data_IF_260930178001
#
_entry.id   IF_260930178001
#
_cell.length_a   1.000
_cell.length_b   1.000
_cell.length_c   1.000
_cell.angle_alpha   90.00
_cell.angle_beta   90.00
_cell.angle_gamma   90.00
#
_symmetry.space_group_name_H-M   'P 1'
#
loop_
_entity.id
_entity.type
_entity.pdbx_description
1 polymer ?
#
# COMPACT_ATOMS: atom_id res chain seq x y z
N UNK A 1 -73.94 63.99 70.78
CA UNK A 1 -72.34 63.49 70.88
C UNK A 1 -71.67 62.55 69.72
N UNK A 2 -71.13 63.17 68.40
CA UNK A 2 -69.65 63.14 68.88
C UNK A 2 -69.16 61.87 68.38
N UNK A 3 -68.44 61.66 67.20
CA UNK A 3 -67.40 62.60 66.60
C UNK A 3 -66.48 61.67 65.88
N UNK A 4 -65.89 61.96 64.72
CA UNK A 4 -64.63 62.08 64.00
C UNK A 4 -64.68 60.99 62.73
N UNK A 5 -64.81 61.24 61.57
CA UNK A 5 -64.57 60.35 60.31
C UNK A 5 -62.73 60.13 61.16
N UNK A 6 -62.45 58.75 60.93
CA UNK A 6 -60.49 58.41 60.93
C UNK A 6 -60.20 58.52 59.40
N UNK A 7 -59.20 58.83 59.04
CA UNK A 7 -58.39 58.99 57.45
C UNK A 7 -58.49 57.62 57.23
N UNK A 8 -58.69 57.52 55.56
CA UNK A 8 -57.99 56.50 54.38
C UNK A 8 -57.03 56.28 54.72
N UNK A 9 -56.35 55.19 55.15
CA UNK A 9 -54.85 54.56 55.19
C UNK A 9 -54.60 54.35 53.91
N UNK A 10 -52.95 54.54 53.59
CA UNK A 10 -52.63 54.10 52.69
C UNK A 10 -52.58 52.78 51.86
N UNK A 11 -52.83 52.90 50.68
CA UNK A 11 -52.28 51.11 49.89
C UNK A 11 -51.34 51.15 50.14
N UNK A 12 -51.55 49.64 50.37
CA UNK A 12 -49.86 48.77 50.74
C UNK A 12 -49.09 48.62 50.01
N UNK A 13 -47.53 49.01 49.98
CA UNK A 13 -46.70 48.61 48.51
C UNK A 13 -46.97 47.07 47.94
N UNK A 14 -46.58 47.13 46.48
CA UNK A 14 -46.71 46.29 45.58
C UNK A 14 -45.92 45.19 46.40
N UNK A 15 -46.44 44.01 46.66
CA UNK A 15 -45.34 42.68 46.67
C UNK A 15 -44.15 42.32 46.00
N UNK A 16 -43.05 41.91 46.67
CA UNK A 16 -41.45 41.96 46.26
C UNK A 16 -41.96 40.73 44.66
N UNK A 17 -40.91 41.03 43.74
CA UNK A 17 -40.84 40.83 42.70
C UNK A 17 -40.42 39.05 42.87
N UNK A 18 -40.75 37.70 42.43
CA UNK A 18 -40.59 36.47 42.62
C UNK A 18 -39.16 36.35 42.49
N UNK A 19 -38.42 35.10 43.13
CA UNK A 19 -37.26 34.52 43.19
C UNK A 19 -36.84 33.77 41.58
N UNK A 20 -35.99 34.20 40.55
CA UNK A 20 -35.74 33.41 39.92
C UNK A 20 -35.24 32.28 39.94
N UNK A 21 -35.93 31.05 38.67
CA UNK A 21 -36.32 30.09 38.71
C UNK A 21 -34.53 29.08 39.12
N UNK A 22 -34.97 28.01 39.85
CA UNK A 22 -33.50 26.81 39.63
C UNK A 22 -33.06 27.31 38.32
N UNK A 23 -31.82 27.30 37.82
CA UNK A 23 -31.10 26.70 37.05
C UNK A 23 -31.25 25.37 36.91
N UNK A 24 -31.60 25.05 35.42
CA UNK A 24 -31.99 23.86 34.75
C UNK A 24 -30.58 22.57 34.85
N UNK A 25 -30.68 21.25 35.18
CA UNK A 25 -29.62 20.49 34.85
C UNK A 25 -29.08 20.04 33.83
N UNK A 26 -27.82 19.73 34.21
CA UNK A 26 -26.79 20.09 32.40
C UNK A 26 -27.53 18.33 31.93
N UNK A 27 -27.65 18.34 30.45
CA UNK A 27 -27.80 17.44 30.13
C UNK A 27 -26.75 16.01 30.04
N UNK A 28 -27.66 14.96 29.91
CA UNK A 28 -26.52 13.63 30.33
C UNK A 28 -25.23 13.86 28.95
N UNK A 29 -24.51 13.67 29.06
CA UNK A 29 -22.89 13.42 28.51
C UNK A 29 -23.67 12.19 27.12
N UNK A 30 -23.49 12.96 25.40
CA UNK A 30 -23.43 12.03 24.93
C UNK A 30 -23.18 10.81 24.46
N UNK A 31 -23.57 9.82 23.84
CA UNK A 31 -23.15 8.63 23.55
C UNK A 31 -21.61 8.37 22.86
N UNK A 32 -20.70 7.69 23.39
CA UNK A 32 -19.46 7.52 22.26
C UNK A 32 -19.77 7.08 21.25
N UNK A 33 -18.97 8.05 20.08
CA UNK A 33 -19.21 7.39 18.64
C UNK A 33 -18.57 6.29 18.53
N UNK A 34 -19.31 5.72 17.11
CA UNK A 34 -19.03 4.52 16.27
C UNK A 34 -17.49 4.80 16.25
N UNK A 35 -17.05 3.29 16.58
CA UNK A 35 -15.39 3.05 16.37
C UNK A 35 -15.26 3.01 14.45
N UNK A 36 -14.24 3.48 14.44
CA UNK A 36 -13.85 3.65 12.75
C UNK A 36 -13.85 2.33 12.15
N UNK A 37 -13.88 1.71 10.81
CA UNK A 37 -13.36 0.35 10.33
C UNK A 37 -12.39 0.13 10.76
N UNK A 38 -11.88 -1.00 10.82
CA UNK A 38 -10.70 -1.78 11.36
C UNK A 38 -9.94 -1.72 9.92
N UNK A 39 -9.20 -0.63 9.93
CA UNK A 39 -8.22 -0.66 8.63
C UNK A 39 -6.87 -1.82 9.01
N UNK A 40 -7.15 -3.50 8.47
CA UNK A 40 -6.40 -4.03 8.33
C UNK A 40 -5.98 -4.40 7.27
N UNK A 41 -4.61 -3.34 7.13
CA UNK A 41 -4.00 -2.96 5.49
C UNK A 41 -3.24 -4.12 5.57
N UNK A 42 -3.76 -5.53 4.36
CA UNK A 42 -3.61 -7.00 3.71
C UNK A 42 -2.02 -6.38 3.17
N UNK A 43 -1.26 -7.19 3.56
CA UNK A 43 0.50 -7.04 2.75
C UNK A 43 0.94 -8.15 2.68
N UNK A 44 1.62 -8.22 1.48
CA UNK A 44 2.67 -9.31 1.31
C UNK A 44 3.92 -8.73 0.64
N UNK A 45 5.33 -9.29 1.28
CA UNK A 45 6.42 -9.43 0.18
C UNK A 45 6.99 -10.51 0.07
N UNK A 46 7.33 -10.59 -0.99
CA UNK A 46 7.58 -11.46 -2.24
C UNK A 46 8.95 -10.90 -2.77
N UNK A 47 9.70 -12.29 -3.13
CA UNK A 47 11.13 -11.76 -3.81
C UNK A 47 11.74 -12.77 -5.35
N UNK A 48 12.22 -11.72 -6.25
CA UNK A 48 12.71 -13.17 -7.45
C UNK A 48 13.64 -13.86 -6.82
N UNK A 49 13.86 -14.88 -7.27
CA UNK A 49 14.33 -16.21 -7.29
C UNK A 49 15.00 -16.45 -9.03
N UNK A 50 16.68 -17.10 -8.24
CA UNK A 50 17.59 -17.99 -9.75
C UNK A 50 17.82 -16.83 -10.63
N UNK A 51 18.10 -17.37 -11.61
CA UNK A 51 18.95 -16.47 -12.82
C UNK A 51 17.89 -16.09 -13.86
N UNK A 52 17.94 -14.81 -14.33
CA UNK A 52 17.10 -14.41 -15.75
C UNK A 52 17.03 -15.01 -16.73
N UNK A 53 16.12 -14.80 -17.64
CA UNK A 53 16.11 -15.76 -18.71
C UNK A 53 16.22 -14.66 -19.83
N UNK A 54 16.38 -14.72 -21.01
CA UNK A 54 16.28 -13.75 -21.82
C UNK A 54 15.35 -13.59 -22.78
N UNK A 55 14.09 -14.88 -22.66
CA UNK A 55 13.25 -14.33 -23.17
C UNK A 55 11.57 -13.95 -22.52
N UNK A 56 11.85 -13.62 -21.67
CA UNK A 56 11.01 -12.59 -20.84
C UNK A 56 9.68 -13.55 -20.31
N UNK A 57 10.52 -14.84 -19.55
CA UNK A 57 9.40 -15.95 -19.31
C UNK A 57 9.01 -15.10 -17.79
N UNK A 58 8.09 -15.84 -17.31
CA UNK A 58 7.62 -15.54 -15.50
C UNK A 58 8.70 -15.88 -14.65
N UNK A 59 9.06 -14.64 -13.94
CA UNK A 59 9.94 -14.49 -13.00
C UNK A 59 9.44 -15.19 -11.73
N UNK A 60 10.45 -16.31 -11.00
CA UNK A 60 10.33 -17.01 -10.45
C UNK A 60 9.98 -15.81 -8.96
N UNK A 61 8.87 -16.39 -8.29
CA UNK A 61 9.01 -15.66 -6.71
C UNK A 61 8.72 -16.75 -5.97
N UNK A 62 9.00 -15.69 -4.30
CA UNK A 62 9.22 -16.47 -3.73
C UNK A 62 8.25 -15.38 -2.47
N UNK A 63 7.67 -16.34 -1.12
CA UNK A 63 6.78 -15.51 -0.32
C UNK A 63 7.99 -15.19 0.66
N UNK A 64 8.27 -13.93 1.03
CA UNK A 64 8.68 -13.94 2.62
C UNK A 64 8.34 -13.25 3.42
N UNK A 65 6.68 -12.29 3.39
CA UNK A 65 5.94 -12.26 4.39
C UNK A 65 4.79 -12.02 3.18
N UNK A 66 4.14 -12.23 4.54
CA UNK A 66 2.09 -12.49 4.47
C UNK A 66 1.50 -12.40 5.48
N UNK A 67 0.51 -11.56 5.55
CA UNK A 67 0.25 -11.19 7.12
C UNK A 67 -1.87 -11.82 6.61
N UNK A 68 -1.63 -11.92 5.06
CA UNK A 68 -3.36 -12.49 4.96
C UNK A 68 -2.97 -13.22 3.46
N UNK A 69 -2.72 -14.41 3.59
CA UNK A 69 -2.24 -15.22 2.64
C UNK A 69 -3.52 -15.67 1.74
N UNK A 70 -4.86 -15.73 2.36
CA UNK A 70 -6.22 -15.27 1.75
C UNK A 70 -6.60 -13.88 0.62
N UNK A 71 -6.12 -13.21 0.65
CA UNK A 71 -5.76 -11.94 -0.03
C UNK A 71 -5.12 -11.72 -1.58
N UNK A 72 -3.72 -11.91 -0.79
CA UNK A 72 -2.41 -11.96 -1.91
C UNK A 72 -2.14 -13.13 -1.32
N UNK A 73 -1.91 -14.00 -2.39
CA UNK A 73 -1.61 -15.58 -2.53
C UNK A 73 -0.25 -15.65 -3.64
N UNK A 74 0.87 -16.06 -3.79
CA UNK A 74 1.53 -16.46 -4.20
C UNK A 74 1.33 -18.06 -4.89
N UNK A 75 0.80 -18.24 -6.08
CA UNK A 75 0.48 -19.83 -6.44
C UNK A 75 2.21 -20.05 -7.20
N UNK A 76 2.12 -21.03 -5.82
CA UNK A 76 3.45 -21.77 -6.61
C UNK A 76 3.69 -22.45 -8.76
N UNK A 77 2.48 -22.76 -8.86
CA UNK A 77 2.17 -23.57 -9.73
C UNK A 77 2.24 -22.93 -11.03
N UNK A 78 1.49 -21.70 -10.88
CA UNK A 78 1.21 -20.90 -12.20
C UNK A 78 2.49 -19.00 -11.83
N UNK A 79 3.40 -19.18 -11.20
CA UNK A 79 4.89 -17.63 -10.60
C UNK A 79 4.07 -17.02 -10.51
N UNK A 80 2.45 -17.06 -10.04
CA UNK A 80 1.57 -15.20 -10.50
C UNK A 80 1.41 -14.97 -8.85
N UNK A 81 0.51 -14.11 -8.51
CA UNK A 81 0.14 -13.57 -6.82
C UNK A 81 -1.37 -13.36 -7.46
N UNK A 82 -2.07 -14.10 -6.56
CA UNK A 82 -3.56 -14.65 -6.84
C UNK A 82 -3.81 -12.81 -6.17
N UNK A 83 -4.83 -11.48 -6.55
CA UNK A 83 -5.44 -10.94 -5.85
C UNK A 83 -6.69 -10.54 -5.86
N UNK A 84 -7.69 -10.34 -5.03
CA UNK A 84 -9.06 -10.43 -4.97
C UNK A 84 -9.41 -9.76 -5.83
N UNK A 85 -11.33 -9.95 -6.42
CA UNK A 85 -11.77 -8.71 -6.90
C UNK A 85 -11.98 -7.52 -5.86
N UNK A 86 -12.63 -6.48 -6.81
CA UNK A 86 -13.19 -5.57 -7.17
C UNK A 86 -12.02 -4.76 -5.30
N UNK A 87 -11.12 -4.65 -5.54
CA UNK A 87 -10.24 -4.23 -4.93
C UNK A 87 -8.57 -3.82 -5.55
N UNK A 88 -8.15 -2.39 -4.98
CA UNK A 88 -7.18 -1.76 -5.05
C UNK A 88 -6.14 -1.46 -4.34
N UNK A 89 -4.89 -1.91 -5.32
CA UNK A 89 -3.30 -2.28 -4.37
C UNK A 89 -2.63 -1.08 -4.96
N UNK A 90 -1.35 -1.16 -3.98
CA UNK A 90 -0.30 -0.31 -4.21
C UNK A 90 0.80 -1.60 -4.19
N UNK A 91 1.51 -1.67 -5.24
CA UNK A 91 2.26 -2.41 -5.65
C UNK A 91 3.97 -1.67 -5.93
N UNK A 92 4.92 -2.40 -4.99
CA UNK A 92 6.59 -0.91 -5.38
C UNK A 92 7.18 -2.60 -5.48
N UNK A 93 8.04 -2.56 -6.43
CA UNK A 93 9.18 -2.95 -6.04
C UNK A 93 10.40 -2.95 -5.93
N UNK A 94 11.60 -3.08 -5.61
CA UNK A 94 12.81 -2.85 -5.84
C UNK A 94 13.52 -4.08 -6.11
N UNK A 95 14.29 -4.72 -7.51
CA UNK A 95 14.83 -5.49 -7.57
C UNK A 95 16.33 -5.32 -7.90
N UNK A 96 17.18 -5.94 -7.27
CA UNK A 96 18.41 -6.17 -7.99
C UNK A 96 19.01 -7.34 -8.64
N UNK A 97 19.12 -6.74 -9.82
CA UNK A 97 20.30 -7.86 -10.77
C UNK A 97 21.36 -7.88 -10.23
N UNK A 98 22.35 -8.86 -10.72
CA UNK A 98 23.65 -9.45 -10.67
C UNK A 98 23.93 -9.87 -11.89
N UNK A 99 25.06 -8.84 -12.43
CA UNK A 99 25.73 -9.52 -13.55
C UNK A 99 26.85 -10.17 -13.07
N UNK A 100 27.21 -11.60 -13.81
CA UNK A 100 28.57 -12.46 -13.89
C UNK A 100 29.32 -11.41 -14.24
N UNK A 101 30.72 -11.06 -13.56
CA UNK A 101 32.14 -10.73 -13.97
C UNK A 101 32.75 -10.97 -15.04
N UNK A 102 32.06 -12.47 -15.48
CA UNK A 102 32.66 -12.61 -17.00
C UNK A 102 31.73 -11.45 -18.41
N UNK A 103 31.00 -11.10 -18.22
CA UNK A 103 30.08 -10.47 -18.65
C UNK A 103 30.96 -8.94 -18.95
N UNK A 104 31.13 -8.37 -20.47
CA UNK A 104 31.18 -7.51 -20.96
C UNK A 104 30.39 -6.82 -21.81
N UNK A 105 30.25 -5.44 -22.19
CA UNK A 105 29.97 -4.86 -23.34
C UNK A 105 28.43 -4.45 -22.19
N UNK A 106 27.74 -3.80 -23.28
CA UNK A 106 26.41 -3.24 -22.94
C UNK A 106 25.39 -4.70 -22.67
N UNK A 107 24.58 -4.63 -20.82
CA UNK A 107 23.38 -5.33 -20.97
C UNK A 107 22.16 -4.85 -20.98
N UNK A 108 20.94 -4.88 -21.29
CA UNK A 108 19.93 -3.97 -20.89
C UNK A 108 18.87 -5.11 -20.67
N UNK A 109 18.26 -4.63 -18.98
CA UNK A 109 17.27 -5.44 -18.90
C UNK A 109 15.83 -4.63 -18.33
N UNK A 110 15.04 -5.76 -18.58
CA UNK A 110 13.41 -5.33 -18.91
C UNK A 110 12.71 -5.77 -17.38
N UNK A 111 11.65 -5.50 -16.82
CA UNK A 111 11.03 -5.97 -15.91
C UNK A 111 9.62 -5.63 -16.18
N UNK A 112 8.47 -6.35 -16.60
CA UNK A 112 7.28 -5.69 -16.80
C UNK A 112 6.59 -6.47 -15.55
N UNK A 113 5.10 -5.81 -15.32
CA UNK A 113 4.11 -6.21 -14.45
C UNK A 113 2.75 -6.39 -15.13
N UNK A 114 2.40 -7.47 -15.36
CA UNK A 114 1.61 -8.05 -15.77
C UNK A 114 0.36 -7.78 -14.96
N UNK A 115 -0.93 -8.08 -14.98
CA UNK A 115 -2.39 -8.51 -14.46
C UNK A 115 -2.96 -9.36 -15.64
N UNK A 116 -3.52 -10.26 -15.73
CA UNK A 116 -3.93 -11.23 -16.37
C UNK A 116 -3.59 -11.40 -17.83
N UNK A 117 -1.82 -11.19 -17.78
CA UNK A 117 -1.14 -11.09 -19.14
C UNK A 117 -1.50 -9.74 -19.68
N UNK A 118 -1.71 -8.90 -19.28
CA UNK A 118 -1.80 -7.19 -19.87
C UNK A 118 -0.94 -6.56 -19.01
N UNK A 119 0.14 -5.73 -19.42
CA UNK A 119 1.11 -5.19 -19.45
C UNK A 119 0.57 -3.52 -18.58
N UNK A 120 1.24 -3.39 -17.77
CA UNK A 120 0.81 -2.15 -16.54
C UNK A 120 1.95 -1.38 -16.44
N UNK A 121 1.47 0.26 -16.15
CA UNK A 121 2.55 1.16 -16.26
C UNK A 121 3.50 1.19 -15.04
N UNK A 122 3.76 -0.14 -14.76
CA UNK A 122 5.28 -0.47 -13.54
C UNK A 122 5.85 -1.35 -14.17
N UNK A 123 6.01 -0.67 -14.80
CA UNK A 123 7.93 -1.50 -15.52
C UNK A 123 9.10 -1.13 -15.68
N UNK A 124 9.96 -1.23 -15.30
CA UNK A 124 11.41 -0.78 -15.63
C UNK A 124 11.85 -1.53 -16.28
N UNK A 125 12.74 -0.41 -17.27
CA UNK A 125 14.19 -1.04 -17.98
C UNK A 125 15.35 -0.09 -17.51
N UNK A 126 16.33 -0.88 -17.29
CA UNK A 126 18.02 -0.49 -16.91
C UNK A 126 19.07 -0.91 -17.99
N UNK A 127 19.48 -0.36 -18.51
CA UNK A 127 20.83 -0.35 -19.27
C UNK A 127 22.55 0.28 -18.64
N UNK A 128 23.39 -0.85 -19.03
CA UNK A 128 24.15 -0.67 -18.32
C UNK A 128 25.35 -1.02 -19.33
N UNK A 129 26.39 -0.41 -19.04
CA UNK A 129 28.15 -0.49 -20.22
C UNK A 129 28.99 -1.36 -18.80
N UNK A 130 29.37 -2.47 -18.76
CA UNK A 130 29.92 -3.14 -18.27
C UNK A 130 31.71 -3.36 -18.98
N UNK A 131 32.61 -2.81 -17.80
CA UNK A 131 33.84 -2.67 -18.47
C UNK A 131 34.71 -3.80 -18.23
N UNK A 132 35.62 -4.04 -19.30
CA UNK A 132 36.61 -4.98 -19.36
C UNK A 132 37.57 -4.79 -17.89
N UNK A 133 37.63 -6.45 -17.33
CA UNK A 133 38.12 -6.37 -16.02
C UNK A 133 37.27 -5.19 -14.90
N UNK A 134 36.56 -5.38 -14.62
CA UNK A 134 35.94 -4.16 -13.73
C UNK A 134 36.01 -4.82 -12.27
N UNK A 135 36.50 -4.11 -11.26
CA UNK A 135 36.50 -4.53 -9.84
C UNK A 135 34.95 -4.84 -8.90
N UNK A 136 34.18 -4.42 -9.94
CA UNK A 136 32.50 -4.97 -9.12
C UNK A 136 31.94 -5.90 -10.15
N UNK A 137 30.98 -6.90 -9.77
CA UNK A 137 29.83 -7.53 -10.79
C UNK A 137 28.83 -6.39 -10.96
N UNK A 138 28.46 -6.44 -12.23
CA UNK A 138 27.12 -5.28 -12.84
C UNK A 138 26.45 -5.44 -11.69
N UNK A 139 25.90 -5.11 -10.62
CA UNK A 139 24.45 -4.87 -10.21
C UNK A 139 24.18 -3.35 -10.34
N UNK A 140 22.71 -3.60 -10.73
CA UNK A 140 21.90 -2.75 -10.34
C UNK A 140 20.71 -2.72 -10.18
N UNK A 141 19.56 -2.12 -10.40
CA UNK A 141 18.54 -1.83 -9.84
C UNK A 141 17.26 -1.78 -10.43
N UNK A 142 16.61 -2.22 -11.08
CA UNK A 142 15.47 -2.23 -11.54
C UNK A 142 14.20 -1.72 -10.20
N UNK A 143 13.67 -0.70 -10.58
CA UNK A 143 12.57 -0.35 -9.54
C UNK A 143 11.07 0.53 -9.46
N UNK A 144 10.00 0.08 -9.48
CA UNK A 144 9.05 0.81 -9.84
C UNK A 144 7.96 0.69 -8.71
N UNK A 145 6.81 1.61 -8.59
CA UNK A 145 5.82 1.79 -8.21
C UNK A 145 4.46 1.86 -8.43
N UNK A 146 3.48 1.99 -8.14
CA UNK A 146 1.97 2.62 -8.20
C UNK A 146 1.11 1.56 -7.81
N UNK A 147 -0.35 2.45 -8.75
CA UNK A 147 -1.24 1.49 -8.06
C UNK A 147 -2.33 0.62 -9.23
N UNK A 148 -3.08 -0.56 -8.65
CA UNK A 148 -3.55 -1.28 -9.60
C UNK A 148 -4.93 -1.77 -8.96
N UNK A 149 -5.95 -1.69 -9.88
CA UNK A 149 -7.19 -2.03 -9.30
C UNK A 149 -7.51 -3.19 -10.18
N UNK A 150 -8.42 -4.37 -9.34
CA UNK A 150 -8.67 -5.57 -9.67
C UNK A 150 -10.28 -5.60 -9.66
N UNK A 151 -10.78 -6.43 -10.90
CA UNK A 151 -12.33 -6.01 -11.04
C UNK A 151 -13.04 -7.68 -10.58
N UNK A 152 -12.12 -8.42 -11.01
CA UNK A 152 -12.35 -10.01 -10.93
C UNK A 152 -10.81 -10.68 -10.04
N UNK A 153 -10.88 -12.06 -9.33
CA UNK A 153 -9.84 -12.58 -9.20
C UNK A 153 -8.88 -12.34 -10.40
N UNK A 154 -7.45 -11.69 -10.21
CA UNK A 154 -6.41 -11.54 -11.09
C UNK A 154 -5.60 -11.76 -10.55
N UNK A 155 -4.85 -12.29 -11.63
CA UNK A 155 -3.61 -12.82 -11.15
C UNK A 155 -1.99 -11.58 -11.50
N UNK A 156 -1.43 -11.10 -10.62
CA UNK A 156 -0.55 -10.12 -10.84
C UNK A 156 0.73 -10.99 -11.16
N UNK A 157 1.60 -11.13 -12.21
CA UNK A 157 2.98 -11.86 -12.68
C UNK A 157 4.09 -10.62 -12.83
N UNK A 158 5.05 -11.28 -12.80
CA UNK A 158 6.17 -10.40 -12.89
C UNK A 158 7.08 -11.00 -14.41
N UNK A 159 7.54 -10.39 -15.39
CA UNK A 159 8.04 -11.16 -16.10
C UNK A 159 9.83 -10.10 -16.70
N UNK A 160 10.63 -11.21 -16.71
CA UNK A 160 11.89 -10.24 -16.33
C UNK A 160 12.71 -11.03 -18.08
N UNK A 161 13.25 -10.30 -18.77
CA UNK A 161 14.25 -10.64 -19.54
C UNK A 161 15.33 -9.48 -19.75
N UNK A 162 16.83 -10.41 -20.58
CA UNK A 162 17.68 -9.16 -20.71
C UNK A 162 18.54 -9.48 -21.88
N UNK A 163 19.03 -8.44 -22.67
CA UNK A 163 19.69 -8.49 -23.87
C UNK A 163 21.25 -8.42 -23.10
N UNK A 164 22.30 -9.49 -23.44
CA UNK A 164 23.84 -8.51 -23.59
C UNK A 164 24.28 -9.14 -24.85
N UNK A 165 24.86 -7.95 -25.27
CA UNK A 165 25.44 -7.56 -26.40
C UNK A 165 26.42 -8.85 -26.42
N UNK A 166 27.14 -9.12 -25.60
CA UNK A 166 28.11 -10.63 -25.62
C UNK A 166 27.93 -11.79 -24.80
N UNK A 167 26.88 -12.43 -25.09
CA UNK A 167 26.72 -13.66 -23.72
C UNK A 167 27.29 -14.30 -23.46
N UNK A 168 27.74 -14.60 -22.40
CA UNK A 168 28.88 -15.16 -21.77
C UNK A 168 28.32 -16.49 -20.37
N UNK A 169 27.55 -15.78 -19.68
CA UNK A 169 26.87 -16.14 -18.46
C UNK A 169 25.52 -15.33 -18.59
N UNK A 170 24.58 -15.96 -17.67
CA UNK A 170 23.14 -15.41 -17.49
C UNK A 170 23.33 -14.23 -16.24
N UNK A 171 22.59 -13.29 -16.02
CA UNK A 171 22.35 -12.62 -14.66
C UNK A 171 21.62 -13.24 -13.78
N UNK A 172 21.53 -13.03 -13.04
CA UNK A 172 20.29 -13.82 -11.77
C UNK A 172 19.73 -12.20 -11.08
N UNK A 173 18.59 -12.45 -9.57
CA UNK A 173 18.33 -11.81 -9.43
C UNK A 173 19.37 -12.02 -7.70
N UNK A 174 19.28 -11.02 -7.12
CA UNK A 174 19.95 -10.88 -5.54
C UNK A 174 19.07 -11.03 -5.21
N UNK A 175 18.68 -12.49 -4.35
CA UNK A 175 17.24 -12.30 -3.25
C UNK A 175 17.54 -11.30 -1.94
N UNK A 176 18.38 -11.17 -1.60
CA UNK A 176 18.51 -10.79 -0.21
C UNK A 176 18.21 -9.08 -0.64
N UNK A 177 18.49 -8.66 -1.53
CA UNK A 177 18.43 -6.75 -1.85
C UNK A 177 17.63 -6.47 -2.89
N UNK A 178 16.73 -7.24 -3.03
CA UNK A 178 15.15 -7.49 -3.95
C UNK A 178 13.51 -7.98 -3.07
N UNK A 179 13.00 -7.34 -3.02
CA UNK A 179 11.77 -7.26 -2.80
C UNK A 179 10.40 -6.69 -3.47
N UNK A 180 9.68 -7.35 -3.56
CA UNK A 180 8.03 -6.66 -3.97
C UNK A 180 7.03 -6.75 -3.36
N UNK A 181 6.82 -5.52 -2.61
CA UNK A 181 5.64 -5.11 -1.82
C UNK A 181 4.31 -4.88 -2.51
N UNK A 182 3.55 -5.78 -1.72
CA UNK A 182 2.45 -5.24 -2.39
C UNK A 182 1.26 -4.83 -1.07
N UNK A 183 0.26 -3.77 -0.96
CA UNK A 183 -0.64 -3.47 0.30
C UNK A 183 -1.92 -3.35 -0.30
N UNK A 184 -3.13 -3.85 -0.04
CA UNK A 184 -4.50 -3.92 -0.30
C UNK A 184 -4.48 -2.52 0.19
N UNK A 185 -5.20 -1.66 -0.23
CA UNK A 185 -5.29 -0.06 0.01
C UNK A 185 -7.12 0.23 0.38
N UNK A 186 -7.85 -0.46 -0.64
CA UNK A 186 -9.18 -0.81 -0.24
C UNK A 186 -10.03 -2.03 -0.72
#
# INVERSE_FOLDING_TARGET
>A
MTGATGATGLTGATGATGLTGATGVTGPTGSLGATGPTIIFNNAVFQPMGELTATGDPTLLETVYNNNPANIQLNPDSLGITLLPDSYYYVSYSIRVAVPLAVTGDIKCELLVLLDNEVQRLCAIEQQTLAPGGVAPGEFTMAASGLISTEANTTLSLTSSYVLENPVAAPSFNEGFSSITIVQIM
#
